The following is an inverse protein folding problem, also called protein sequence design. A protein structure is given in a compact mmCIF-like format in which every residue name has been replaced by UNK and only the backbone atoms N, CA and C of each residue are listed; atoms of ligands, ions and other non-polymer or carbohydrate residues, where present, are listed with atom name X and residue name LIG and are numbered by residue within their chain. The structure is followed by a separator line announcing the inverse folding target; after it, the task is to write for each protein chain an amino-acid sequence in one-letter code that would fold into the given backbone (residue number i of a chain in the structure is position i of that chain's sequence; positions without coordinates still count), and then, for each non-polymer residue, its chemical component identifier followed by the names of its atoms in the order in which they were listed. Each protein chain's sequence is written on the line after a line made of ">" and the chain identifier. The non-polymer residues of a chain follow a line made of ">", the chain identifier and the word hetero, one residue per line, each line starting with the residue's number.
data_IF_924788158458
#
_entry.id   IF_924788158458
#
_cell.length_a   1.000
_cell.length_b   1.000
_cell.length_c   1.000
_cell.angle_alpha   90.00
_cell.angle_beta   90.00
_cell.angle_gamma   90.00
#
_symmetry.space_group_name_H-M   'P 1'
#
loop_
_entity.id
_entity.type
_entity.pdbx_description
1 polymer ?
#
# COMPACT_ATOMS: atom_id res chain seq x y z
N UNK A 1 29.34 21.53 37.45
CA UNK A 1 28.59 20.16 37.99
C UNK A 1 28.49 18.83 37.08
N UNK A 2 28.69 17.71 37.49
CA UNK A 2 29.22 16.69 36.96
C UNK A 2 27.48 16.14 36.57
N UNK A 3 26.92 16.16 35.35
CA UNK A 3 25.51 15.39 35.26
C UNK A 3 25.79 13.52 35.30
N UNK A 4 25.63 12.91 36.34
CA UNK A 4 25.55 11.98 36.11
C UNK A 4 25.05 11.45 35.20
N UNK A 5 25.84 10.48 34.45
CA UNK A 5 24.99 9.86 32.95
C UNK A 5 24.76 8.36 33.74
N UNK A 6 23.04 8.24 33.34
CA UNK A 6 22.71 7.29 33.80
C UNK A 6 23.26 5.96 33.13
N UNK A 7 23.84 4.86 33.43
CA UNK A 7 24.41 4.12 32.35
C UNK A 7 22.81 3.32 31.10
N UNK A 8 23.72 3.26 30.31
CA UNK A 8 22.99 2.85 29.19
C UNK A 8 21.68 1.14 29.41
N UNK A 9 22.80 0.23 30.10
CA UNK A 9 22.23 -0.69 30.41
C UNK A 9 21.01 -0.58 31.92
N UNK A 10 21.29 0.55 32.51
CA UNK A 10 20.31 0.48 33.68
C UNK A 10 19.13 0.96 33.07
N UNK A 11 19.09 2.04 32.16
CA UNK A 11 17.91 2.55 31.43
C UNK A 11 17.38 1.46 30.79
N UNK A 12 18.06 0.72 29.63
CA UNK A 12 17.31 -0.18 28.91
C UNK A 12 16.46 -1.30 29.88
N UNK A 13 17.10 -1.85 31.37
CA UNK A 13 16.68 -2.81 32.17
C UNK A 13 15.50 -1.68 32.90
N UNK A 14 15.97 -0.81 33.16
CA UNK A 14 14.44 0.17 33.51
C UNK A 14 12.97 0.27 32.96
N UNK A 15 13.14 0.12 31.56
CA UNK A 15 12.51 0.09 30.28
C UNK A 15 11.73 -1.03 30.11
N UNK A 16 12.33 -1.81 30.07
CA UNK A 16 12.51 -3.55 30.01
C UNK A 16 11.04 -4.35 31.29
N UNK A 17 11.36 -3.20 32.80
CA UNK A 17 10.51 -3.58 33.91
C UNK A 17 9.68 -2.53 33.59
N UNK A 18 9.66 -1.87 33.11
CA UNK A 18 7.89 -1.15 33.07
C UNK A 18 7.38 -1.86 32.13
N UNK A 19 7.95 -1.67 30.86
CA UNK A 19 7.12 -2.98 29.56
C UNK A 19 6.70 -3.99 30.31
N UNK A 20 7.12 -5.02 31.52
CA UNK A 20 6.83 -6.26 32.06
C UNK A 20 5.84 -6.08 33.12
N UNK A 21 5.60 -4.84 34.01
CA UNK A 21 4.81 -3.99 34.89
C UNK A 21 3.34 -3.91 34.11
N UNK A 22 3.89 -3.53 32.75
CA UNK A 22 2.09 -2.95 31.86
C UNK A 22 1.64 -3.96 31.58
N UNK A 23 2.39 -5.24 30.96
CA UNK A 23 2.36 -6.41 30.33
C UNK A 23 1.55 -7.33 31.08
N UNK A 24 1.68 -7.19 32.70
CA UNK A 24 1.01 -8.07 33.50
C UNK A 24 -0.25 -7.89 34.14
N UNK A 25 -0.56 -6.12 33.36
CA UNK A 25 -1.77 -5.83 33.95
C UNK A 25 -3.05 -6.18 32.76
N UNK A 26 -2.73 -6.72 31.70
CA UNK A 26 -3.41 -7.00 29.85
C UNK A 26 -3.81 -7.59 29.81
N UNK A 27 -3.19 -9.30 30.32
CA UNK A 27 -3.25 -10.47 30.45
C UNK A 27 -2.84 -11.13 28.89
N UNK A 28 -2.09 -10.16 27.64
CA UNK A 28 -1.81 -10.56 26.55
C UNK A 28 -1.02 -11.82 25.97
N UNK A 29 -0.68 -12.55 25.01
CA UNK A 29 -0.21 -13.07 24.66
C UNK A 29 1.46 -12.93 25.00
N UNK A 30 1.82 -11.70 24.39
CA UNK A 30 2.91 -10.50 24.64
C UNK A 30 3.39 -10.39 25.42
N UNK A 31 2.35 -10.48 26.95
CA UNK A 31 2.81 -10.49 28.03
C UNK A 31 3.12 -11.69 28.77
N UNK A 32 2.40 -12.97 28.16
CA UNK A 32 3.22 -14.26 28.41
C UNK A 32 4.87 -14.81 28.39
N UNK A 33 4.71 -14.41 26.80
CA UNK A 33 6.03 -14.03 26.15
C UNK A 33 7.44 -13.46 26.59
N UNK A 34 7.14 -12.17 26.96
CA UNK A 34 7.54 -11.04 27.94
C UNK A 34 7.85 -11.46 29.87
N UNK A 35 7.16 -12.25 30.04
CA UNK A 35 7.29 -13.21 31.49
C UNK A 35 8.03 -14.35 31.64
N UNK A 36 7.69 -15.53 29.74
CA UNK A 36 8.48 -16.22 29.98
C UNK A 36 10.00 -16.80 29.31
N UNK A 37 10.15 -15.30 28.32
CA UNK A 37 11.39 -15.43 27.82
C UNK A 37 12.75 -15.19 29.02
N UNK A 38 13.56 -16.40 28.90
CA UNK A 38 15.06 -16.14 29.80
C UNK A 38 15.75 -14.94 29.80
N UNK A 39 16.64 -14.59 30.64
CA UNK A 39 17.00 -12.99 31.41
C UNK A 39 17.85 -12.50 30.94
N UNK A 40 18.06 -13.01 28.92
CA UNK A 40 18.60 -12.30 28.20
C UNK A 40 17.97 -11.82 27.27
N UNK A 41 18.34 -10.05 26.71
CA UNK A 41 18.23 -9.68 25.83
C UNK A 41 17.70 -10.32 24.22
N UNK A 42 18.60 -11.41 23.69
CA UNK A 42 18.41 -11.84 22.32
C UNK A 42 17.24 -12.96 22.91
N UNK A 43 17.33 -13.60 23.50
CA UNK A 43 16.67 -14.88 24.42
C UNK A 43 15.18 -14.35 24.00
N UNK A 44 14.86 -12.77 24.45
CA UNK A 44 13.58 -12.20 24.13
C UNK A 44 13.04 -11.79 22.98
N UNK A 45 13.79 -11.35 21.86
CA UNK A 45 13.65 -10.93 20.74
C UNK A 45 13.34 -12.32 19.88
N UNK A 46 13.88 -12.86 20.22
CA UNK A 46 13.82 -14.56 19.24
C UNK A 46 12.25 -15.11 19.55
N UNK A 47 11.73 -14.28 21.16
CA UNK A 47 10.54 -15.77 21.27
C UNK A 47 9.49 -15.06 20.07
N UNK A 48 9.64 -13.00 20.53
CA UNK A 48 8.80 -12.53 19.97
C UNK A 48 8.63 -12.76 18.35
N UNK A 49 9.90 -12.85 17.40
CA UNK A 49 9.92 -12.94 16.34
C UNK A 49 9.63 -14.22 16.18
N UNK A 50 9.06 -15.27 16.62
CA UNK A 50 8.76 -16.61 16.40
C UNK A 50 7.43 -16.68 16.26
N UNK A 51 6.71 -15.80 17.80
CA UNK A 51 5.42 -15.55 18.09
C UNK A 51 4.71 -15.21 17.00
N UNK A 52 5.29 -14.16 16.52
CA UNK A 52 4.75 -13.41 15.53
C UNK A 52 5.03 -13.76 13.88
N UNK A 53 5.95 -15.25 14.00
CA UNK A 53 5.78 -15.54 12.58
C UNK A 53 5.07 -17.19 12.79
N UNK A 54 4.72 -17.44 14.13
CA UNK A 54 3.97 -18.76 14.16
C UNK A 54 2.47 -18.05 14.05
N UNK A 55 2.44 -16.71 14.45
CA UNK A 55 0.96 -16.36 14.45
C UNK A 55 1.04 -15.25 13.94
N UNK A 56 0.46 -14.90 12.87
CA UNK A 56 0.98 -14.16 11.41
C UNK A 56 -0.20 -12.98 12.05
N UNK A 57 -1.13 -12.72 12.89
CA UNK A 57 -1.71 -11.46 13.26
C UNK A 57 -1.93 -11.50 14.77
N UNK A 58 -1.63 -11.93 15.69
CA UNK A 58 -1.51 -11.73 17.14
C UNK A 58 -0.77 -10.72 17.46
N UNK A 59 -1.70 -9.66 17.78
CA UNK A 59 -1.20 -8.15 18.42
C UNK A 59 -2.21 -7.29 17.41
N UNK A 60 -2.65 -7.43 16.61
CA UNK A 60 -3.33 -6.96 15.75
C UNK A 60 -4.87 -6.71 15.93
N UNK A 61 -5.35 -5.76 15.78
CA UNK A 61 -6.69 -5.68 16.38
C UNK A 61 -7.55 -6.13 15.15
N UNK A 62 -9.06 -6.43 14.76
CA UNK A 62 -9.65 -6.50 13.34
C UNK A 62 -9.53 -5.53 12.81
N UNK A 63 -9.46 -4.24 12.71
CA UNK A 63 -9.27 -3.22 12.09
C UNK A 63 -7.51 -2.62 11.68
N UNK A 64 -7.12 -3.50 12.16
CA UNK A 64 -5.39 -3.51 11.45
C UNK A 64 -5.02 -5.01 10.61
N UNK A 65 -5.85 -5.82 10.66
CA UNK A 65 -5.99 -6.97 10.24
C UNK A 65 -6.77 -6.71 8.69
N UNK A 66 -7.68 -6.00 9.03
CA UNK A 66 -8.69 -5.46 7.83
C UNK A 66 -7.86 -4.35 6.73
N UNK A 67 -6.77 -3.51 7.87
CA UNK A 67 -6.68 -2.62 7.20
C UNK A 67 -5.00 -2.92 6.21
N UNK A 68 -3.92 -3.87 6.76
CA UNK A 68 -3.14 -5.20 6.39
C UNK A 68 -3.76 -5.52 4.74
N UNK A 69 -4.89 -6.43 4.90
CA UNK A 69 -5.29 -6.63 3.89
C UNK A 69 -5.88 -5.62 2.49
N UNK A 70 -6.03 -4.48 3.00
CA UNK A 70 -6.33 -3.45 1.75
C UNK A 70 -5.37 -2.80 1.44
N UNK A 71 -4.13 -2.59 2.23
CA UNK A 71 -3.14 -2.06 1.63
C UNK A 71 -2.38 -2.57 1.22
N UNK A 72 -2.18 -4.60 1.35
CA UNK A 72 -1.83 -5.28 0.60
C UNK A 72 -2.67 -5.57 -0.86
N UNK A 73 -3.87 -5.17 -0.96
CA UNK A 73 -4.76 -5.73 -2.32
C UNK A 73 -4.32 -4.11 -3.07
N UNK A 74 -4.04 -2.93 -2.36
CA UNK A 74 -4.17 -1.76 -2.78
C UNK A 74 -2.48 -1.56 -3.87
N UNK A 75 -1.89 -2.14 -3.39
CA UNK A 75 -0.30 -2.12 -3.34
C UNK A 75 -0.66 -3.27 -4.77
N UNK A 76 -0.78 -4.27 -4.89
CA UNK A 76 -0.84 -5.39 -5.82
C UNK A 76 -1.48 -4.47 -6.78
N UNK A 77 -2.48 -4.10 -7.03
CA UNK A 77 -3.97 -3.47 -7.68
C UNK A 77 -2.65 -2.47 -8.51
N UNK A 78 -2.23 -1.41 -7.76
CA UNK A 78 -0.76 -0.28 -8.30
C UNK A 78 0.16 -0.96 -8.70
N UNK A 79 0.90 -2.21 -8.39
CA UNK A 79 2.11 -2.45 -9.48
C UNK A 79 1.50 -3.23 -11.20
N UNK A 80 -0.06 -4.04 -10.71
CA UNK A 80 -0.82 -4.26 -12.00
C UNK A 80 -1.14 -3.00 -12.87
N UNK A 81 -1.43 -2.18 -12.09
CA UNK A 81 -1.81 -1.02 -13.20
C UNK A 81 -1.08 0.00 -13.75
N UNK A 82 0.24 -0.03 -13.33
CA UNK A 82 1.64 0.31 -13.79
C UNK A 82 2.04 -0.84 -14.58
N UNK A 83 1.58 -1.77 -14.70
CA UNK A 83 2.18 -2.35 -16.25
C UNK A 83 1.38 -2.77 -16.91
N UNK A 84 -0.09 -2.82 -16.86
CA UNK A 84 -1.20 -2.08 -17.55
C UNK A 84 -1.20 -1.10 -18.70
N UNK A 85 -0.45 -0.07 -17.52
CA UNK A 85 -0.15 1.35 -18.14
C UNK A 85 1.14 1.66 -19.04
N UNK A 86 2.17 0.74 -18.80
CA UNK A 86 3.57 0.75 -19.60
C UNK A 86 2.40 0.17 -21.18
N UNK A 87 2.24 -1.41 -21.56
CA UNK A 87 1.91 -1.77 -22.35
C UNK A 87 0.93 -1.10 -22.92
N UNK A 88 -0.51 -0.05 -22.97
CA UNK A 88 -1.15 0.69 -23.49
C UNK A 88 -0.42 1.80 -23.92
N UNK A 89 0.62 2.27 -23.13
CA UNK A 89 1.30 3.42 -23.61
C UNK A 89 2.73 3.10 -24.67
N UNK A 90 3.13 1.62 -24.63
CA UNK A 90 3.59 1.35 -25.80
C UNK A 90 3.09 0.29 -27.15
N UNK A 91 1.40 0.45 -26.99
CA UNK A 91 0.63 -0.01 -28.10
C UNK A 91 1.08 0.84 -29.32
N UNK A 92 1.82 -0.45 -30.19
CA UNK A 92 2.44 -0.31 -31.62
C UNK A 92 1.85 1.07 -31.99
N UNK A 93 2.23 2.07 -32.91
CA UNK A 93 1.62 2.57 -34.33
C UNK A 93 1.61 1.85 -35.24
N UNK A 94 0.65 2.06 -35.91
CA UNK A 94 0.76 1.32 -37.21
C UNK A 94 0.01 1.82 -37.88
N UNK A 95 0.49 1.90 -39.76
CA UNK A 95 -0.89 2.27 -40.93
C UNK A 95 -2.21 1.69 -40.57
N UNK A 96 -2.62 1.38 -39.73
CA UNK A 96 -4.28 0.92 -39.52
C UNK A 96 -4.97 0.68 -41.24
N UNK A 97 -4.78 1.87 -41.30
CA UNK A 97 -5.56 2.16 -43.10
C UNK A 97 -5.41 1.08 -43.80
N UNK A 98 -3.95 0.56 -43.81
CA UNK A 98 -3.38 -0.28 -44.87
C UNK A 98 -3.16 -1.76 -44.35
N UNK A 99 -3.91 -1.88 -43.29
CA UNK A 99 -4.36 -3.55 -42.63
C UNK A 99 -5.68 -3.48 -42.37
N UNK A 100 -5.87 -5.00 -42.85
CA UNK A 100 -7.42 -5.67 -42.79
C UNK A 100 -7.80 -5.51 -41.55
N UNK A 101 -9.66 -5.55 -41.16
CA UNK A 101 -10.32 -6.10 -40.14
C UNK A 101 -9.98 -7.06 -39.13
N UNK A 102 -9.67 -7.91 -39.84
CA UNK A 102 -9.11 -9.07 -38.98
C UNK A 102 -7.44 -9.06 -38.07
N UNK A 103 -6.43 -8.28 -39.18
CA UNK A 103 -5.52 -7.80 -38.30
C UNK A 103 -5.51 -6.77 -37.51
N UNK A 104 -6.20 -5.93 -37.64
CA UNK A 104 -6.88 -4.74 -36.14
C UNK A 104 -7.33 -5.26 -35.18
N UNK A 105 -8.40 -6.17 -35.67
CA UNK A 105 -9.20 -6.64 -34.50
C UNK A 105 -8.35 -7.29 -33.56
N UNK A 106 -7.26 -7.92 -34.04
CA UNK A 106 -6.44 -8.58 -33.04
C UNK A 106 -5.40 -8.18 -31.79
N UNK A 107 -5.43 -6.92 -32.71
CA UNK A 107 -4.25 -5.58 -31.97
C UNK A 107 -5.84 -5.23 -30.92
N UNK A 108 -6.65 -5.06 -31.16
CA UNK A 108 -7.77 -4.31 -30.43
C UNK A 108 -8.33 -4.81 -29.41
N UNK A 109 -8.22 -6.43 -29.85
CA UNK A 109 -8.39 -7.28 -28.57
C UNK A 109 -7.31 -7.22 -27.12
N UNK A 110 -6.13 -6.63 -27.68
CA UNK A 110 -5.16 -6.71 -26.72
C UNK A 110 -5.41 -5.62 -25.64
N UNK A 111 -5.40 -4.80 -26.73
CA UNK A 111 -5.72 -3.65 -26.24
C UNK A 111 -6.99 -3.17 -25.17
N UNK A 112 -8.44 -3.85 -25.53
CA UNK A 112 -9.42 -4.14 -24.58
C UNK A 112 -9.12 -4.79 -23.61
N UNK A 113 -8.26 -5.81 -23.16
CA UNK A 113 -7.90 -6.41 -22.43
C UNK A 113 -7.38 -5.68 -21.38
N UNK A 114 -6.27 -5.18 -21.59
CA UNK A 114 -5.57 -4.45 -21.48
C UNK A 114 -6.16 -2.80 -20.24
N UNK A 115 -6.58 -2.65 -21.33
CA UNK A 115 -8.35 -1.81 -20.78
C UNK A 115 -8.76 -2.22 -19.63
N UNK A 116 -9.92 -3.48 -19.67
CA UNK A 116 -10.41 -3.92 -18.35
C UNK A 116 -9.55 -4.39 -17.58
N UNK A 117 -8.60 -4.90 -17.49
CA UNK A 117 -7.66 -5.21 -16.57
C UNK A 117 -7.39 -3.74 -15.68
N UNK A 118 -7.04 -2.94 -16.40
CA UNK A 118 -6.39 -1.37 -15.96
C UNK A 118 -7.66 -1.12 -15.04
N UNK A 119 -9.24 -1.03 -15.67
CA UNK A 119 -9.92 -0.47 -14.99
C UNK A 119 -10.26 -0.90 -13.35
N UNK A 120 -9.95 -2.52 -13.16
CA UNK A 120 -10.61 -3.63 -12.46
C UNK A 120 -9.30 -3.01 -11.34
N UNK A 121 -8.40 -3.06 -11.83
CA UNK A 121 -7.13 -2.41 -10.86
C UNK A 121 -7.38 -0.96 -10.19
N UNK A 122 -7.69 -0.45 -10.99
CA UNK A 122 -7.87 0.97 -11.34
C UNK A 122 -8.54 1.47 -9.53
N UNK A 123 -10.28 0.76 -10.07
CA UNK A 123 -11.39 0.48 -8.64
C UNK A 123 -11.08 -0.34 -8.00
N UNK A 124 -9.66 -1.27 -7.62
CA UNK A 124 -9.35 -1.50 -6.47
C UNK A 124 -8.62 -0.71 -5.80
N UNK A 125 -7.66 0.28 -6.28
CA UNK A 125 -7.26 1.22 -5.95
C UNK A 125 -8.01 2.23 -5.14
N UNK A 126 -9.32 2.87 -6.26
CA UNK A 126 -10.44 3.84 -5.85
C UNK A 126 -10.87 3.12 -3.93
N UNK A 127 -11.19 1.95 -4.14
CA UNK A 127 -11.88 0.80 -3.20
C UNK A 127 -10.91 0.88 -1.42
N UNK A 128 -9.83 0.30 -2.00
CA UNK A 128 -8.87 0.47 -0.61
C UNK A 128 -8.33 1.79 -0.48
N UNK A 129 -8.06 3.13 -1.25
CA UNK A 129 -8.14 4.26 -0.27
C UNK A 129 -9.57 5.04 -0.06
N UNK A 130 -10.50 4.22 -0.60
CA UNK A 130 -11.79 4.87 0.60
C UNK A 130 -11.92 4.14 1.62
N UNK A 131 -11.81 2.69 2.03
CA UNK A 131 -11.72 2.58 2.71
C UNK A 131 -11.16 2.14 4.19
N UNK A 132 -9.73 3.68 3.99
CA UNK A 132 -9.22 3.75 5.16
C UNK A 132 -8.76 5.25 5.04
N UNK A 133 -9.44 6.07 5.82
CA UNK A 133 -9.47 7.65 6.65
C UNK A 133 -8.40 8.17 6.73
N UNK A 134 -7.58 8.52 5.65
CA UNK A 134 -6.41 9.59 5.65
C UNK A 134 -6.19 10.62 4.81
N UNK A 135 -5.39 11.79 5.31
CA UNK A 135 -5.50 12.68 4.68
C UNK A 135 -4.29 12.39 3.38
N UNK A 136 -3.85 11.71 3.22
CA UNK A 136 -2.79 10.73 2.18
C UNK A 136 -3.26 10.33 1.11
N UNK A 137 -4.43 9.05 1.51
CA UNK A 137 -5.55 9.09 0.72
C UNK A 137 -6.90 9.43 0.30
N UNK A 138 -6.36 10.50 0.91
CA UNK A 138 -8.35 11.59 0.34
C UNK A 138 -7.19 12.25 -0.75
N UNK A 139 -6.22 12.60 -0.78
CA UNK A 139 -5.03 13.39 -1.76
C UNK A 139 -5.67 12.72 -3.12
N UNK A 140 -4.47 11.05 -2.91
CA UNK A 140 -4.78 10.50 -3.85
C UNK A 140 -6.11 10.14 -4.62
N UNK A 141 -6.89 9.85 -3.80
CA UNK A 141 -8.25 9.44 -4.59
C UNK A 141 -9.10 10.83 -4.99
N UNK A 142 -8.46 12.34 -4.84
CA UNK A 142 -8.68 13.76 -5.24
C UNK A 142 -8.05 13.62 -6.63
N UNK A 143 -7.10 13.38 -6.72
CA UNK A 143 -6.18 13.57 -7.94
C UNK A 143 -6.19 12.09 -9.32
N UNK A 144 -6.73 10.95 -8.71
CA UNK A 144 -7.29 10.25 -9.70
C UNK A 144 -8.36 10.44 -10.17
N UNK A 145 -9.26 10.69 -9.64
CA UNK A 145 -11.18 11.71 -9.82
C UNK A 145 -10.88 12.51 -10.50
N UNK A 146 -9.63 13.23 -10.27
CA UNK A 146 -9.69 14.66 -11.35
C UNK A 146 -8.79 14.58 -12.87
N UNK A 147 -8.20 13.29 -12.59
CA UNK A 147 -7.54 12.71 -14.16
C UNK A 147 -8.29 12.28 -14.88
N UNK A 148 -9.34 11.38 -14.56
CA UNK A 148 -10.39 10.85 -15.45
C UNK A 148 -11.71 12.23 -15.91
N UNK A 149 -11.86 13.47 -14.81
CA UNK A 149 -12.42 14.75 -15.38
C UNK A 149 -11.97 15.10 -16.16
N UNK A 150 -10.74 15.03 -16.46
CA UNK A 150 -9.69 16.22 -17.40
C UNK A 150 -9.47 15.73 -18.78
N UNK A 151 -9.70 14.53 -18.77
CA UNK A 151 -9.77 13.41 -19.99
C UNK A 151 -11.20 12.82 -19.97
N UNK A 152 -12.58 13.85 -19.56
CA UNK A 152 -13.77 12.62 -19.62
C UNK A 152 -14.59 12.75 -20.89
N UNK A 153 -14.33 13.57 -21.74
CA UNK A 153 -15.06 13.60 -22.88
C UNK A 153 -14.32 12.63 -23.85
N UNK A 154 -12.95 12.33 -23.74
CA UNK A 154 -12.30 11.10 -24.42
C UNK A 154 -12.52 10.14 -24.34
N UNK A 155 -12.52 9.58 -22.95
CA UNK A 155 -12.43 8.44 -21.98
C UNK A 155 -14.45 7.76 -22.07
N UNK A 156 -15.09 8.76 -22.32
CA UNK A 156 -16.56 8.32 -22.54
C UNK A 156 -17.10 8.15 -24.03
N UNK A 157 -15.99 8.99 -24.99
CA UNK A 157 -15.95 8.56 -26.86
C UNK A 157 -15.83 7.07 -26.38
N UNK A 158 -14.96 6.34 -25.68
CA UNK A 158 -14.73 5.19 -25.88
C UNK A 158 -15.23 4.28 -24.92
N UNK A 159 -16.56 4.78 -24.25
CA UNK A 159 -17.26 3.89 -23.24
C UNK A 159 -16.86 3.85 -22.00
N UNK A 160 -15.89 4.63 -21.74
CA UNK A 160 -15.18 4.49 -20.25
C UNK A 160 -16.18 5.41 -19.40
N UNK A 161 -16.78 5.24 -18.61
CA UNK A 161 -17.18 6.27 -17.46
C UNK A 161 -16.90 6.24 -15.91
N UNK A 162 -16.89 7.18 -15.39
CA UNK A 162 -17.08 7.54 -13.54
C UNK A 162 -17.86 7.41 -13.00
N UNK A 163 -18.02 6.91 -12.01
CA UNK A 163 -19.45 6.87 -11.06
C UNK A 163 -19.08 7.70 -10.16
N UNK A 164 -20.16 8.03 -9.08
CA UNK A 164 -19.86 8.85 -8.00
C UNK A 164 -18.91 8.69 -7.15
N UNK A 165 -18.64 7.14 -6.75
CA UNK A 165 -17.72 6.93 -5.74
C UNK A 165 -16.56 6.80 -6.19
N UNK A 166 -15.93 7.31 -7.81
CA UNK A 166 -14.66 7.43 -8.01
C UNK A 166 -13.72 6.31 -9.49
N UNK A 167 -15.23 5.01 -8.75
CA UNK A 167 -14.92 3.80 -9.74
C UNK A 167 -15.39 4.03 -11.22
N UNK A 168 -14.65 3.20 -11.90
CA UNK A 168 -14.31 3.24 -13.62
C UNK A 168 -15.84 2.34 -13.83
N UNK A 169 -16.62 2.51 -15.00
CA UNK A 169 -16.96 1.33 -15.83
C UNK A 169 -16.55 1.35 -17.37
N UNK A 170 -16.38 0.47 -17.68
CA UNK A 170 -16.42 -0.09 -19.08
C UNK A 170 -17.83 -0.34 -20.12
N UNK A 171 -18.17 0.12 -21.08
CA UNK A 171 -18.74 -0.45 -21.82
C UNK A 171 -18.16 -0.85 -22.96
N UNK A 172 -17.66 -2.46 -23.12
CA UNK A 172 -16.76 -2.78 -23.75
C UNK A 172 -17.23 -3.45 -25.69
N UNK A 173 -18.77 -2.77 -25.01
CA UNK A 173 -19.42 -2.91 -26.72
C UNK A 173 -18.43 -1.86 -27.85
N UNK A 174 -19.02 -0.40 -26.85
CA UNK A 174 -18.49 0.66 -27.80
C UNK A 174 -16.89 0.79 -27.71
N UNK A 175 -16.05 0.67 -26.75
CA UNK A 175 -14.47 0.18 -26.84
C UNK A 175 -14.36 -0.85 -27.99
N UNK A 176 -15.26 -1.94 -27.96
CA UNK A 176 -14.65 -2.36 -29.47
C UNK A 176 -15.12 -1.99 -30.62
N UNK A 177 -16.18 -1.14 -30.94
CA UNK A 177 -16.32 -0.64 -32.04
C UNK A 177 -15.46 0.94 -32.20
N UNK A 178 -14.71 1.09 -31.27
CA UNK A 178 -14.23 2.90 -31.18
C UNK A 178 -13.09 2.30 -32.50
N UNK A 179 -12.72 2.94 -33.18
CA UNK A 179 -11.62 3.07 -33.98
C UNK A 179 -9.92 3.07 -33.36
N UNK A 180 -8.78 2.05 -34.14
CA UNK A 180 -7.59 1.74 -33.34
C UNK A 180 -6.75 3.31 -33.32
N UNK A 181 -7.01 4.51 -34.26
CA UNK A 181 -6.62 5.56 -34.32
C UNK A 181 -6.76 6.26 -32.76
N UNK A 182 -8.33 6.24 -32.53
CA UNK A 182 -8.79 6.97 -31.46
C UNK A 182 -8.29 5.92 -30.23
N UNK A 183 -8.57 4.68 -30.17
CA UNK A 183 -7.81 4.16 -28.95
C UNK A 183 -6.36 4.43 -28.45
N UNK A 184 -5.82 4.28 -29.43
CA UNK A 184 -3.92 4.65 -29.30
C UNK A 184 -3.87 6.15 -28.53
N UNK A 185 -4.73 7.40 -29.11
CA UNK A 185 -4.63 8.73 -29.05
C UNK A 185 -5.55 8.87 -27.57
N UNK A 186 -6.23 8.28 -27.29
CA UNK A 186 -6.81 8.60 -26.05
C UNK A 186 -6.20 7.57 -24.53
N UNK A 187 -5.80 6.70 -24.90
CA UNK A 187 -5.16 5.55 -24.04
C UNK A 187 -4.00 5.24 -24.05
N UNK A 188 -3.00 5.45 -25.12
CA UNK A 188 -1.65 5.10 -25.48
C UNK A 188 -0.91 6.41 -25.94
N UNK A 189 -1.43 7.65 -25.55
CA UNK A 189 -0.36 9.20 -25.88
C UNK A 189 0.52 9.48 -24.10
N UNK A 190 1.05 10.20 -24.41
CA UNK A 190 1.79 10.79 -23.61
C UNK A 190 0.50 11.76 -22.75
N UNK A 191 1.06 12.14 -21.33
CA UNK A 191 0.03 13.18 -21.04
C UNK A 191 -1.74 12.31 -21.05
N UNK A 192 -1.87 11.65 -21.56
CA UNK A 192 -3.26 10.98 -21.28
C UNK A 192 -3.82 10.60 -20.02
N UNK A 193 -5.00 10.35 -19.88
CA UNK A 193 -5.01 9.08 -18.37
C UNK A 193 -4.68 8.47 -17.49
N UNK A 194 -4.14 7.44 -19.12
CA UNK A 194 -3.94 6.23 -18.83
C UNK A 194 -1.99 6.63 -17.91
N UNK A 195 -1.55 7.62 -18.61
CA UNK A 195 -0.26 7.78 -18.32
C UNK A 195 -0.36 8.56 -16.83
N UNK A 196 -0.89 9.48 -16.91
CA UNK A 196 -1.15 10.18 -15.49
C UNK A 196 -1.68 9.31 -14.01
N UNK A 197 -2.61 8.17 -14.43
CA UNK A 197 -2.92 7.03 -13.39
C UNK A 197 -1.27 6.40 -12.84
N UNK A 198 -0.57 6.17 -14.04
CA UNK A 198 0.47 5.31 -14.15
C UNK A 198 1.90 6.21 -13.09
N UNK A 199 2.05 7.24 -13.46
CA UNK A 199 3.00 8.36 -13.15
C UNK A 199 2.59 8.22 -11.30
N UNK A 200 1.26 7.64 -11.18
CA UNK A 200 0.70 8.36 -9.80
C UNK A 200 0.95 6.65 -8.61
N UNK A 201 0.88 5.31 -9.77
CA UNK A 201 1.38 4.38 -8.93
C UNK A 201 2.03 4.11 -8.17
N UNK A 202 3.41 4.37 -8.11
CA UNK A 202 4.67 4.52 -7.10
C UNK A 202 4.44 5.32 -6.20
N UNK A 203 3.79 6.31 -5.99
CA UNK A 203 3.28 6.87 -5.20
C UNK A 203 2.22 6.44 -4.16
N UNK A 204 1.44 5.82 -4.65
CA UNK A 204 0.35 4.85 -4.11
C UNK A 204 1.05 3.43 -3.71
N UNK A 205 1.65 2.91 -3.92
CA UNK A 205 2.57 1.62 -3.60
C UNK A 205 3.37 2.45 -2.61
N UNK A 206 4.28 3.24 -2.32
CA UNK A 206 4.58 3.98 -1.33
C UNK A 206 4.28 4.23 -0.12
N UNK A 207 3.09 4.40 -0.15
CA UNK A 207 1.81 4.88 0.72
C UNK A 207 1.43 3.68 1.24
N UNK A 208 1.13 2.48 0.42
CA UNK A 208 0.82 1.11 0.58
C UNK A 208 2.12 0.13 1.72
N UNK A 209 3.21 0.33 1.26
CA UNK A 209 4.13 0.13 2.12
C UNK A 209 4.64 0.84 3.49
N UNK A 210 4.76 2.12 3.14
CA UNK A 210 4.63 2.76 4.57
C UNK A 210 3.14 2.61 5.36
N UNK A 211 2.53 2.24 5.43
CA UNK A 211 1.03 1.81 6.11
C UNK A 211 1.27 0.83 6.38
N UNK A 212 2.01 -0.86 5.75
CA UNK A 212 2.38 -1.93 5.53
C UNK A 212 3.45 -2.47 7.03
N UNK A 213 4.10 -1.16 6.75
CA UNK A 213 5.57 -1.68 7.69
C UNK A 213 4.69 -0.98 8.92
N UNK A 214 4.07 -0.03 9.14
CA UNK A 214 3.65 0.62 10.43
C UNK A 214 2.72 -0.55 10.97
N UNK A 215 1.94 -1.00 10.39
CA UNK A 215 0.87 -2.22 10.94
C UNK A 215 1.79 -3.52 11.37
N UNK A 216 2.84 -3.67 10.24
CA UNK A 216 3.69 -5.44 10.55
C UNK A 216 4.56 -5.10 11.61
N UNK A 217 4.50 -3.58 12.01
CA UNK A 217 5.74 -3.34 13.80
C UNK A 217 4.62 -3.63 14.61
N UNK A 218 3.34 -3.28 14.25
CA UNK A 218 2.38 -3.68 15.49
C UNK A 218 2.32 -5.09 15.99
N UNK A 219 2.44 -5.94 14.64
CA UNK A 219 2.51 -7.23 15.22
C UNK A 219 3.72 -7.51 16.25
N UNK A 220 4.73 -7.26 15.67
CA UNK A 220 5.89 -7.27 16.95
C UNK A 220 5.61 -6.53 18.19
N UNK A 221 4.88 -5.49 18.24
CA UNK A 221 5.11 -5.49 19.64
C UNK A 221 3.86 -4.98 20.60
N UNK A 222 2.68 -5.56 19.77
CA UNK A 222 1.47 -5.41 19.94
C UNK A 222 0.92 -4.14 20.01
N UNK A 223 -0.19 -3.91 20.75
CA UNK A 223 -0.66 -2.32 21.09
C UNK A 223 0.09 -2.08 22.60
N UNK A 224 0.79 -2.69 22.69
CA UNK A 224 1.86 -1.88 23.78
C UNK A 224 3.10 -1.80 23.43
N UNK A 225 3.53 -0.61 23.20
CA UNK A 225 4.16 -0.27 24.24
C UNK A 225 4.97 1.31 23.53
N UNK A 226 4.68 2.56 24.18
CA UNK A 226 5.53 3.24 24.35
C UNK A 226 6.27 3.96 25.77
N UNK A 227 7.43 4.04 25.85
CA UNK A 227 8.20 4.44 27.35
C UNK A 227 7.17 5.86 27.18
N UNK A 228 7.76 6.83 28.31
CA UNK A 228 7.15 8.32 28.03
C UNK A 228 7.69 8.88 27.20
N UNK A 229 8.49 8.44 26.43
CA UNK A 229 9.36 9.19 25.59
C UNK A 229 9.32 8.77 24.01
N UNK A 230 7.99 7.72 23.83
CA UNK A 230 7.86 7.41 22.59
C UNK A 230 9.00 6.27 21.56
N UNK A 231 9.47 5.65 22.85
CA UNK A 231 9.87 4.22 22.00
C UNK A 231 9.67 3.22 22.76
N UNK A 232 8.95 2.03 21.41
CA UNK A 232 8.55 0.64 21.49
C UNK A 232 9.78 -0.07 21.86
N UNK A 233 9.44 -0.99 22.71
CA UNK A 233 10.01 -2.24 23.10
C UNK A 233 10.66 -2.83 22.22
N UNK A 234 10.07 -2.68 20.80
CA UNK A 234 11.26 -4.03 19.79
C UNK A 234 12.32 -3.05 19.35
N UNK A 235 11.94 -1.85 19.16
CA UNK A 235 13.19 -1.01 18.87
C UNK A 235 14.03 -0.81 19.60
N UNK A 236 13.41 -0.62 21.18
CA UNK A 236 15.02 -0.75 22.20
C UNK A 236 15.41 -2.43 21.86
N UNK A 237 14.77 -3.38 22.01
CA UNK A 237 15.61 -4.70 21.83
C UNK A 237 16.55 -5.25 20.42
N UNK A 238 15.58 -4.55 19.34
CA UNK A 238 16.46 -4.75 18.17
C UNK A 238 17.22 -3.60 17.72
N UNK A 239 17.34 -2.31 18.33
CA UNK A 239 18.29 -1.64 17.70
C UNK A 239 19.50 -0.85 18.62
N UNK A 240 19.23 -1.34 19.82
CA UNK A 240 20.41 -1.14 21.04
C UNK A 240 20.50 0.14 21.24
N UNK A 241 19.58 1.02 21.80
CA UNK A 241 19.57 2.16 22.10
C UNK A 241 19.92 3.27 21.44
N UNK A 242 18.97 3.64 20.41
CA UNK A 242 19.41 4.97 19.57
C UNK A 242 19.66 5.77 20.68
N UNK A 243 19.97 5.95 21.73
CA UNK A 243 20.66 7.01 22.98
C UNK A 243 21.86 6.86 22.90
N UNK A 244 22.66 6.01 21.47
CA UNK A 244 23.97 6.35 21.53
C UNK A 244 24.64 7.63 20.73
N UNK A 245 24.00 8.72 20.35
CA UNK A 245 23.74 9.34 20.04
C UNK A 245 24.80 10.35 21.01
N UNK A 246 25.80 10.81 20.81
CA UNK A 246 27.25 11.42 21.59
C UNK A 246 26.58 12.74 21.27
N UNK A 247 26.40 13.51 22.10
CA UNK A 247 26.65 15.00 22.56
C UNK A 247 27.40 15.16 23.48
#
# INVERSE_FOLDING_TARGET
>A
MSTSRINSLITQNRILSQARSRARSQSSQIGKILNSAANSKDGLLDAIKKDAAANKNSGLSDADIASKKNYTAMKEAAESLKEHTKKLLLWPDKEWDSMTEEEIAKYKEDAIKEVTNLVTDYNTIIKSLSSESSRTNDIYLKQLKGYFKNAQSDLESLGITQKEDGTLAVDEEKLKKADAQQIKKVLGSSNSFVDDIGKRTDNIIANAETSLAIINKKLYTGNYSYNKEGNDIFDILASGSKYNVKR
#
